data_IF_579493558308
#
_entry.id   IF_579493558308
#
_cell.length_a   1.000
_cell.length_b   1.000
_cell.length_c   1.000
_cell.angle_alpha   90.00
_cell.angle_beta   90.00
_cell.angle_gamma   90.00
#
_symmetry.space_group_name_H-M   'P 1'
#
loop_
_entity.id
_entity.type
_entity.pdbx_description
1 polymer ?
#
# COMPACT_ATOMS: atom_id res chain seq x y z
N UNK A 1 26.50 -12.02 -1.54
CA UNK A 1 25.56 -10.62 -1.53
C UNK A 1 23.85 -10.97 -0.97
N UNK A 2 23.37 -11.09 0.14
CA UNK A 2 22.17 -11.77 0.33
C UNK A 2 20.91 -11.00 -1.01
N UNK A 3 20.01 -11.79 -1.53
CA UNK A 3 19.30 -11.99 -2.76
C UNK A 3 18.12 -11.49 -2.84
N UNK A 4 17.68 -10.45 -2.91
CA UNK A 4 16.38 -10.14 -2.41
C UNK A 4 15.04 -10.18 -4.01
N UNK A 5 14.46 -11.19 -3.81
CA UNK A 5 13.38 -11.06 -4.43
C UNK A 5 12.80 -9.47 -4.45
N UNK A 6 12.43 -8.98 -5.66
CA UNK A 6 11.43 -7.71 -6.33
C UNK A 6 10.33 -7.79 -7.14
N UNK A 7 9.02 -7.60 -6.54
CA UNK A 7 8.25 -7.93 -6.88
C UNK A 7 6.94 -6.45 -7.03
N UNK A 8 6.10 -5.97 -7.93
CA UNK A 8 5.22 -5.75 -7.70
C UNK A 8 3.73 -5.63 -8.39
N UNK A 9 3.04 -5.80 -7.81
CA UNK A 9 1.07 -6.14 -8.73
C UNK A 9 0.13 -5.33 -7.80
N UNK A 10 -0.14 -3.83 -8.75
CA UNK A 10 -0.60 -3.07 -8.40
C UNK A 10 -1.77 -2.57 -8.83
N UNK A 11 -2.97 -2.29 -8.24
CA UNK A 11 -4.35 -1.98 -9.32
C UNK A 11 -5.34 -1.62 -7.71
N UNK A 12 -5.89 -0.28 -8.31
CA UNK A 12 -7.05 0.06 -7.23
C UNK A 12 -8.02 -0.21 -7.51
N UNK A 13 -9.45 -0.94 -7.38
CA UNK A 13 -10.62 -1.26 -7.45
C UNK A 13 -11.87 -0.64 -7.41
N UNK A 14 -12.53 0.31 -8.31
CA UNK A 14 -14.32 0.76 -7.68
C UNK A 14 -15.05 -0.43 -7.73
N UNK A 15 -15.49 -1.23 -7.24
CA UNK A 15 -16.46 -2.33 -7.56
C UNK A 15 -17.61 -1.78 -7.96
N UNK A 16 -17.80 -0.69 -8.17
CA UNK A 16 -19.32 -0.32 -8.62
C UNK A 16 -18.94 0.35 -10.19
N UNK A 17 -17.34 0.57 -10.40
CA UNK A 17 -16.83 0.83 -12.13
C UNK A 17 -17.53 -0.83 -12.83
N UNK A 18 -18.70 -0.13 -13.59
CA UNK A 18 -19.14 -0.80 -14.67
C UNK A 18 -17.74 -1.74 -15.73
N UNK A 19 -16.44 -1.39 -15.95
CA UNK A 19 -15.45 -1.72 -17.06
C UNK A 19 -14.03 -2.19 -16.12
N UNK A 20 -14.42 -3.47 -16.20
CA UNK A 20 -13.36 -4.55 -15.43
C UNK A 20 -12.27 -4.60 -16.05
N UNK A 21 -11.19 -4.40 -15.20
CA UNK A 21 -9.40 -4.22 -15.27
C UNK A 21 -9.33 -5.79 -15.98
N UNK A 22 -8.39 -5.84 -17.28
CA UNK A 22 -7.62 -7.24 -17.43
C UNK A 22 -6.24 -7.01 -17.99
N UNK A 23 -5.35 -7.79 -18.61
CA UNK A 23 -4.23 -7.86 -18.52
C UNK A 23 -3.89 -6.52 -19.48
N UNK A 24 -4.83 -6.54 -20.94
CA UNK A 24 -4.36 -5.31 -21.48
C UNK A 24 -3.93 -3.27 -20.77
N UNK A 25 -4.74 -3.78 -19.51
CA UNK A 25 -4.60 -1.99 -18.72
C UNK A 25 -3.53 -2.08 -18.06
N UNK A 26 -2.36 -3.44 -17.38
CA UNK A 26 -1.37 -3.61 -17.41
C UNK A 26 -0.28 -3.40 -18.65
N UNK A 27 -0.41 -4.01 -19.73
CA UNK A 27 0.28 -3.60 -20.79
C UNK A 27 0.56 -2.48 -21.44
N UNK A 28 -0.74 -1.58 -21.15
CA UNK A 28 -0.66 -0.51 -21.67
C UNK A 28 0.14 0.67 -21.17
N UNK A 29 -0.38 0.38 -19.67
CA UNK A 29 0.40 0.75 -18.19
C UNK A 29 1.84 0.97 -18.08
N UNK A 30 1.72 -0.19 -16.80
CA UNK A 30 3.25 -1.14 -16.75
C UNK A 30 2.85 -2.21 -16.52
N UNK A 31 3.30 -2.91 -17.16
CA UNK A 31 3.95 -4.98 -16.97
C UNK A 31 5.18 -4.99 -17.04
N UNK A 32 6.15 -4.92 -16.42
CA UNK A 32 7.70 -5.09 -16.58
C UNK A 32 7.94 -6.50 -16.11
N UNK A 33 8.77 -7.36 -16.92
CA UNK A 33 9.51 -8.68 -16.04
C UNK A 33 11.11 -8.68 -16.48
N UNK A 34 11.44 -9.58 -14.70
CA UNK A 34 12.64 -9.33 -14.46
C UNK A 34 13.38 -8.05 -14.82
N UNK A 35 14.99 -8.12 -15.59
CA UNK A 35 15.71 -7.08 -15.96
C UNK A 35 14.88 -5.58 -16.38
N UNK A 36 13.67 -5.92 -16.78
CA UNK A 36 13.02 -5.05 -17.86
C UNK A 36 12.27 -4.16 -16.88
N UNK A 37 12.05 -4.31 -15.95
CA UNK A 37 11.04 -2.94 -14.55
C UNK A 37 12.44 -2.44 -14.73
N UNK A 38 14.18 -2.58 -14.61
CA UNK A 38 14.87 -1.38 -13.86
C UNK A 38 15.13 -0.46 -14.45
N UNK A 39 15.15 -0.42 -16.05
CA UNK A 39 14.88 1.28 -16.64
C UNK A 39 13.69 2.11 -16.55
N UNK A 40 12.26 1.35 -16.44
CA UNK A 40 11.56 2.33 -15.85
C UNK A 40 10.82 2.71 -14.59
N UNK A 41 12.06 1.71 -13.20
CA UNK A 41 11.80 1.80 -11.90
C UNK A 41 12.56 2.14 -10.74
N UNK A 42 13.93 2.39 -11.55
CA UNK A 42 14.71 2.47 -11.00
C UNK A 42 14.78 3.88 -10.14
N UNK A 43 14.63 5.15 -11.23
CA UNK A 43 14.94 6.73 -10.52
C UNK A 43 13.09 7.04 -10.78
N UNK A 44 12.89 6.10 -10.73
CA UNK A 44 10.88 6.65 -10.57
C UNK A 44 10.78 7.26 -8.84
N UNK A 45 9.75 8.18 -8.60
CA UNK A 45 9.55 8.10 -7.54
C UNK A 45 8.66 7.29 -6.77
N UNK A 46 8.77 6.24 -6.87
CA UNK A 46 8.19 4.96 -6.45
C UNK A 46 8.55 4.03 -5.85
N UNK A 47 7.42 3.09 -5.05
CA UNK A 47 8.43 1.95 -4.08
C UNK A 47 9.21 1.01 -4.46
N UNK A 48 8.96 0.79 -5.79
CA UNK A 48 9.83 0.12 -6.45
C UNK A 48 11.47 0.82 -7.00
N UNK A 49 11.09 1.58 -7.10
CA UNK A 49 12.58 2.56 -7.04
C UNK A 49 13.59 2.52 -5.84
N UNK A 50 12.40 3.15 -4.66
CA UNK A 50 13.29 2.59 -3.52
C UNK A 50 13.53 1.42 -2.87
N UNK A 51 12.83 0.52 -3.45
CA UNK A 51 13.28 -1.32 -3.28
C UNK A 51 15.05 -1.08 -3.79
N UNK A 52 15.00 -0.30 -5.09
CA UNK A 52 16.02 -0.51 -6.39
C UNK A 52 17.36 -0.37 -5.64
N UNK A 53 17.06 1.11 -4.79
CA UNK A 53 18.09 2.21 -4.12
C UNK A 53 18.35 1.60 -2.92
N UNK A 54 17.56 1.30 -2.65
CA UNK A 54 17.65 0.82 -1.26
C UNK A 54 18.39 -0.76 -0.88
N UNK A 55 18.04 -1.67 -1.88
CA UNK A 55 18.93 -2.49 -2.03
C UNK A 55 20.50 -2.30 -2.05
N UNK A 56 20.45 -1.46 -3.43
CA UNK A 56 21.97 -1.00 -3.54
C UNK A 56 22.62 -0.49 -2.27
N UNK A 57 22.13 0.80 -1.28
CA UNK A 57 22.57 1.05 -0.15
C UNK A 57 22.85 0.36 0.90
N UNK A 58 21.71 -0.83 0.75
CA UNK A 58 22.36 -1.91 1.91
C UNK A 58 23.34 -2.83 1.46
N UNK A 59 23.95 -2.64 0.13
CA UNK A 59 24.42 -4.17 -0.09
C UNK A 59 23.65 -5.49 -0.55
N UNK A 60 22.76 -5.41 -0.86
CA UNK A 60 21.68 -6.47 -0.93
C UNK A 60 21.68 -6.47 -2.21
N UNK A 61 21.62 -7.61 -3.76
CA UNK A 61 21.61 -8.04 -4.79
C UNK A 61 19.99 -7.99 -4.58
N UNK A 62 19.25 -6.46 -5.33
CA UNK A 62 18.06 -6.87 -6.18
C UNK A 62 18.01 -7.51 -7.15
N UNK A 63 16.74 -8.91 -7.15
CA UNK A 63 16.06 -10.00 -8.05
C UNK A 63 14.87 -9.64 -8.65
N UNK A 64 15.28 -8.59 -9.72
CA UNK A 64 13.75 -8.07 -10.37
C UNK A 64 13.01 -9.25 -10.84
N UNK A 65 11.55 -9.32 -10.72
CA UNK A 65 11.12 -10.61 -10.79
C UNK A 65 9.81 -9.88 -11.54
N UNK A 66 8.62 -8.99 -11.47
CA UNK A 66 7.49 -8.62 -12.05
C UNK A 66 7.40 -7.64 -11.42
N UNK A 67 7.12 -6.44 -12.45
CA UNK A 67 6.26 -5.01 -11.48
C UNK A 67 4.94 -4.77 -12.75
N UNK A 68 4.32 -4.73 -12.33
CA UNK A 68 2.81 -4.53 -12.79
C UNK A 68 1.64 -3.79 -12.35
N UNK A 69 1.37 -2.55 -12.88
CA UNK A 69 0.69 -1.74 -12.62
C UNK A 69 -0.47 -1.24 -13.20
N UNK A 70 -1.40 -0.84 -12.91
CA UNK A 70 -2.59 -0.37 -13.65
C UNK A 70 -3.26 0.79 -13.51
N UNK A 71 -3.92 1.51 -13.97
CA UNK A 71 -4.60 2.57 -13.86
C UNK A 71 -5.97 2.50 -13.33
N UNK A 72 -6.16 2.99 -12.01
CA UNK A 72 -7.63 2.81 -11.38
C UNK A 72 -8.87 2.11 -12.13
N UNK A 73 -9.57 1.37 -11.79
CA UNK A 73 -10.94 0.87 -12.54
C UNK A 73 -11.64 0.45 -12.01
N UNK A 74 -12.51 -0.62 -12.54
CA UNK A 74 -13.34 -1.96 -11.76
C UNK A 74 -12.65 -3.42 -11.55
N UNK A 75 -12.73 -4.21 -10.44
CA UNK A 75 -12.08 -5.14 -9.98
C UNK A 75 -11.74 -6.01 -11.47
N UNK A 76 -10.20 -6.68 -11.46
CA UNK A 76 -9.83 -6.94 -12.17
C UNK A 76 -10.82 -8.79 -12.73
N UNK A 77 -10.74 -8.97 -13.83
CA UNK A 77 -10.85 -10.00 -14.24
C UNK A 77 -10.22 -11.80 -13.76
N UNK A 78 -10.81 -12.55 -13.23
CA UNK A 78 -10.35 -13.83 -13.09
C UNK A 78 -8.95 -14.00 -13.44
N UNK A 79 -9.08 -14.20 -14.74
CA UNK A 79 -8.24 -14.75 -15.82
C UNK A 79 -7.11 -13.56 -15.68
N UNK A 80 -7.06 -12.67 -15.82
CA UNK A 80 -6.08 -11.21 -15.39
C UNK A 80 -5.26 -11.42 -14.08
N UNK A 81 -6.02 -11.59 -12.97
CA UNK A 81 -5.72 -11.66 -11.63
C UNK A 81 -4.80 -13.24 -12.04
N UNK A 82 -5.15 -13.95 -12.12
CA UNK A 82 -4.41 -15.18 -12.23
C UNK A 82 -3.44 -15.42 -12.73
N UNK A 83 -3.84 -15.31 -13.95
CA UNK A 83 -1.90 -14.93 -15.12
C UNK A 83 -1.05 -14.21 -14.02
N UNK A 84 -1.43 -12.86 -13.89
CA UNK A 84 -0.36 -12.24 -13.44
C UNK A 84 0.42 -13.19 -12.56
N UNK A 85 -0.35 -13.54 -11.40
CA UNK A 85 0.42 -13.97 -10.28
C UNK A 85 0.85 -15.20 -10.11
N UNK A 86 0.21 -16.43 -11.25
CA UNK A 86 1.00 -17.37 -12.03
C UNK A 86 2.30 -16.58 -12.80
N UNK A 87 2.65 -16.07 -13.70
CA UNK A 87 3.79 -15.02 -13.46
C UNK A 87 4.50 -14.79 -12.56
N UNK A 88 4.16 -14.31 -11.77
CA UNK A 88 4.85 -13.72 -10.39
C UNK A 88 5.38 -15.13 -9.59
N UNK A 89 4.59 -15.82 -9.30
CA UNK A 89 5.03 -17.21 -9.08
C UNK A 89 6.03 -18.26 -9.85
N UNK A 90 5.98 -17.87 -10.96
CA UNK A 90 7.00 -18.41 -11.90
C UNK A 90 8.40 -18.04 -12.00
N UNK A 91 8.23 -16.48 -12.17
CA UNK A 91 9.72 -15.87 -11.83
C UNK A 91 10.16 -15.86 -10.26
N UNK A 92 9.58 -16.09 -9.59
CA UNK A 92 9.78 -16.45 -8.22
C UNK A 92 10.71 -18.01 -8.01
N UNK A 93 10.12 -18.98 -8.51
CA UNK A 93 11.49 -19.86 -9.27
C UNK A 93 12.46 -20.12 -9.87
N UNK A 94 12.54 -19.25 -11.04
CA UNK A 94 13.01 -18.58 -12.15
C UNK A 94 14.65 -17.70 -11.16
N UNK A 95 14.13 -17.16 -10.30
CA UNK A 95 14.85 -16.20 -9.49
C UNK A 95 16.42 -16.89 -8.84
N UNK A 96 15.74 -18.79 -9.04
CA UNK A 96 17.13 -19.52 -7.63
C UNK A 96 16.93 -18.55 -6.54
N UNK A 97 17.95 -19.57 -5.37
CA UNK A 97 17.17 -18.93 -4.15
C UNK A 97 17.86 -17.99 -3.89
N UNK A 98 16.48 -17.36 -3.28
CA UNK A 98 16.35 -15.81 -2.11
C UNK A 98 16.75 -15.94 -0.82
N UNK A 99 17.16 -14.25 -0.39
CA UNK A 99 17.29 -14.55 0.70
C UNK A 99 15.97 -13.84 1.42
N UNK A 100 14.80 -12.39 0.89
CA UNK A 100 13.95 -12.66 1.23
C UNK A 100 13.10 -11.84 -0.20
N UNK A 101 12.50 -11.29 0.32
CA UNK A 101 11.28 -10.40 -1.06
C UNK A 101 10.76 -9.22 -0.42
N UNK A 102 10.69 -8.18 -1.16
CA UNK A 102 10.16 -6.98 -1.20
C UNK A 102 8.84 -6.85 -1.83
N UNK A 103 7.74 -6.67 -0.98
CA UNK A 103 6.35 -7.06 -2.11
C UNK A 103 5.79 -5.11 -2.29
N UNK A 104 5.36 -5.28 -3.43
CA UNK A 104 4.77 -3.53 -3.67
C UNK A 104 3.39 -4.39 -4.36
N UNK A 105 2.47 -3.80 -2.95
CA UNK A 105 1.04 -4.12 -3.52
C UNK A 105 -0.08 -2.81 -3.23
N UNK A 106 -1.28 -2.60 -4.00
CA UNK A 106 -1.69 -1.63 -3.28
C UNK A 106 -2.55 -1.57 -2.55
N UNK A 107 -3.48 -2.83 -2.15
CA UNK A 107 -3.81 -2.83 -0.96
C UNK A 107 -5.68 -2.92 -0.80
N UNK A 108 -6.14 -2.07 -1.98
CA UNK A 108 -7.28 -2.41 -2.57
C UNK A 108 -7.95 -2.54 -3.63
N UNK A 109 -6.96 -3.49 -4.43
CA UNK A 109 -7.36 -4.87 -5.56
C UNK A 109 -7.95 -5.61 -5.41
N UNK A 110 -9.27 -5.41 -5.53
CA UNK A 110 -10.03 -6.60 -6.09
C UNK A 110 -10.29 -7.53 -7.69
N UNK A 111 -10.45 -8.96 -7.47
CA UNK A 111 -10.36 -9.39 -8.29
C UNK A 111 -11.86 -10.27 -8.12
N UNK A 112 -11.95 -10.51 -9.67
CA UNK A 112 -13.54 -11.79 -9.52
C UNK A 112 -13.19 -12.67 -8.59
N UNK A 113 -14.09 -13.32 -7.63
CA UNK A 113 -13.99 -13.82 -6.58
C UNK A 113 -13.06 -14.16 -5.53
N UNK A 114 -12.45 -12.99 -5.73
CA UNK A 114 -11.19 -12.17 -4.65
C UNK A 114 -11.53 -11.01 -4.01
N UNK A 115 -12.69 -11.08 -2.74
CA UNK A 115 -12.80 -9.35 -2.20
C UNK A 115 -11.40 -8.80 -1.39
N UNK A 116 -10.33 -9.30 -1.74
CA UNK A 116 -9.00 -8.86 -1.44
C UNK A 116 -7.91 -9.39 -1.73
N UNK A 117 -7.71 -9.02 -3.53
CA UNK A 117 -6.57 -9.37 -4.59
C UNK A 117 -5.37 -9.59 -3.87
N UNK A 118 -5.03 -8.60 -3.83
CA UNK A 118 -4.04 -8.37 -2.44
C UNK A 118 -3.36 -9.27 -1.21
N UNK A 119 -4.68 -9.70 -0.34
CA UNK A 119 -4.33 -10.23 0.45
C UNK A 119 -3.68 -12.07 0.13
N UNK A 120 -4.99 -12.32 -0.80
CA UNK A 120 -4.73 -13.10 -1.69
C UNK A 120 -3.43 -13.30 -2.16
N UNK A 121 -2.82 -12.69 -2.95
CA UNK A 121 -1.68 -12.66 -3.69
C UNK A 121 -0.49 -12.78 -2.64
N UNK A 122 -0.35 -12.14 -1.54
CA UNK A 122 0.28 -12.47 -0.14
C UNK A 122 0.26 -13.85 0.36
N UNK A 123 -0.63 -14.49 0.44
CA UNK A 123 -1.05 -15.37 1.08
C UNK A 123 -0.43 -16.45 -0.10
N UNK A 124 -0.68 -16.41 -1.25
CA UNK A 124 -0.44 -17.65 -2.26
C UNK A 124 1.37 -17.65 -1.99
N UNK A 125 1.90 -16.24 -2.37
CA UNK A 125 3.73 -16.21 -2.58
C UNK A 125 3.88 -16.54 -1.15
N UNK A 126 3.56 -16.39 0.36
CA UNK A 126 3.67 -16.81 1.96
C UNK A 126 3.58 -18.53 1.56
N UNK A 127 2.72 -19.05 0.98
CA UNK A 127 2.67 -20.11 0.73
C UNK A 127 3.66 -21.25 0.18
N UNK A 128 3.90 -20.02 -1.24
CA UNK A 128 5.28 -20.74 -2.34
C UNK A 128 6.44 -20.70 -1.37
N UNK A 129 6.90 -19.44 -0.80
CA UNK A 129 8.03 -19.19 -0.16
C UNK A 129 8.42 -19.84 1.11
N UNK A 130 6.92 -20.17 1.95
CA UNK A 130 7.15 -20.97 3.24
C UNK A 130 7.04 -20.18 4.39
N UNK A 131 6.88 -20.71 5.51
CA UNK A 131 6.27 -19.76 6.69
C UNK A 131 7.76 -18.80 6.62
N UNK A 132 8.94 -19.36 7.34
CA UNK A 132 9.81 -18.77 7.28
C UNK A 132 10.28 -17.87 6.57
N UNK A 133 10.03 -17.71 5.76
CA UNK A 133 10.71 -16.65 4.40
C UNK A 133 10.45 -15.33 4.47
N UNK A 134 11.32 -14.39 4.59
CA UNK A 134 11.39 -13.23 4.91
C UNK A 134 10.74 -12.48 3.88
N UNK A 135 9.31 -11.66 4.36
CA UNK A 135 9.07 -10.88 3.59
C UNK A 135 8.45 -9.36 4.12
N UNK A 136 8.89 -8.01 3.33
CA UNK A 136 7.97 -6.99 3.73
C UNK A 136 7.66 -6.44 2.48
N UNK A 137 6.62 -5.95 2.99
CA UNK A 137 5.58 -5.78 2.01
C UNK A 137 4.95 -4.09 2.28
N UNK A 138 4.91 -3.62 1.17
CA UNK A 138 4.61 -2.31 0.69
C UNK A 138 2.79 -2.33 0.83
N UNK A 139 2.32 -0.98 1.07
CA UNK A 139 0.89 -0.43 0.51
C UNK A 139 0.71 0.79 -0.04
N UNK A 140 -0.15 0.84 -0.40
CA UNK A 140 -0.64 2.51 -0.79
C UNK A 140 -1.20 2.77 0.61
N UNK A 141 -1.61 3.92 0.72
CA UNK A 141 -2.40 4.87 1.71
C UNK A 141 -3.69 4.38 1.60
N UNK A 142 -4.43 4.11 0.48
CA UNK A 142 -5.83 4.00 0.32
C UNK A 142 -6.07 2.83 0.67
N UNK A 143 -5.48 1.79 0.64
CA UNK A 143 -5.36 0.54 0.79
C UNK A 143 -6.54 -0.21 1.94
N UNK A 144 -7.39 -0.48 1.61
CA UNK A 144 -8.47 -1.93 2.39
C UNK A 144 -7.97 -2.99 3.19
N UNK A 145 -6.99 -2.53 3.87
CA UNK A 145 -5.81 -3.32 4.88
C UNK A 145 -6.61 -4.82 5.69
N UNK A 146 -6.66 -5.80 4.73
CA UNK A 146 -7.25 -7.32 5.34
C UNK A 146 -6.16 -8.20 5.91
N UNK A 147 -7.02 -9.27 6.60
CA UNK A 147 -6.31 -9.54 7.61
C UNK A 147 -4.75 -10.65 6.77
N UNK A 148 -4.98 -11.06 5.74
CA UNK A 148 -3.53 -11.79 5.30
C UNK A 148 -3.02 -10.81 4.87
N UNK A 149 -2.97 -9.63 4.35
CA UNK A 149 -1.92 -8.57 4.36
C UNK A 149 -1.17 -8.06 5.53
N UNK A 150 -1.31 -8.48 6.80
CA UNK A 150 -0.48 -8.16 8.21
C UNK A 150 -0.26 -9.99 8.84
N UNK A 151 -0.83 -10.63 8.44
CA UNK A 151 -0.52 -12.32 8.62
C UNK A 151 0.75 -12.71 7.83
N UNK A 152 0.49 -12.46 6.79
CA UNK A 152 1.82 -13.46 5.57
C UNK A 152 2.75 -12.73 5.70
N UNK A 153 2.66 -10.94 5.69
CA UNK A 153 4.50 -10.79 5.50
C UNK A 153 4.68 -10.39 6.98
N UNK A 154 6.52 -10.46 7.04
CA UNK A 154 7.06 -10.05 8.41
C UNK A 154 7.13 -8.41 8.80
N UNK A 155 6.40 -7.72 7.73
CA UNK A 155 6.29 -6.33 8.25
C UNK A 155 5.27 -5.84 7.01
N UNK A 156 4.46 -4.92 6.99
CA UNK A 156 3.66 -4.00 6.27
C UNK A 156 4.21 -2.61 6.32
N UNK A 157 4.45 -2.02 5.48
CA UNK A 157 4.65 -0.73 5.21
C UNK A 157 3.71 0.63 4.57
N UNK A 158 2.94 1.14 5.03
CA UNK A 158 1.81 1.80 4.23
C UNK A 158 2.45 3.30 4.10
N UNK A 159 2.71 3.84 3.21
CA UNK A 159 2.37 5.25 2.59
C UNK A 159 2.14 6.21 3.76
N UNK A 160 2.77 7.22 4.20
CA UNK A 160 1.95 8.33 4.38
C UNK A 160 1.84 9.82 4.25
N UNK A 161 1.72 9.80 3.12
CA UNK A 161 1.02 11.11 2.45
C UNK A 161 0.11 11.01 1.36
N UNK A 162 -1.22 12.08 1.42
CA UNK A 162 -1.72 12.53 0.06
C UNK A 162 -1.81 13.74 0.08
N UNK A 163 -1.72 14.08 -1.51
CA UNK A 163 -1.19 12.86 -2.38
C UNK A 163 -0.28 12.13 -1.80
N UNK A 164 0.43 11.49 -2.56
CA UNK A 164 1.85 10.23 -2.28
C UNK A 164 2.57 10.99 -3.04
N UNK A 165 3.87 11.36 -2.30
CA UNK A 165 5.41 12.18 -2.59
C UNK A 165 6.11 11.10 -1.68
N UNK A 166 5.87 10.45 -0.92
CA UNK A 166 6.75 9.62 -0.09
C UNK A 166 6.53 8.17 -0.74
N UNK A 167 6.24 7.70 -1.41
CA UNK A 167 6.12 6.33 -2.37
C UNK A 167 8.09 5.67 -2.10
N UNK A 168 8.84 6.70 -2.62
CA UNK A 168 10.40 6.08 -2.60
C UNK A 168 10.97 6.22 -1.59
N UNK A 169 10.55 6.68 -0.60
CA UNK A 169 10.98 6.95 1.12
C UNK A 169 10.24 5.54 1.57
N UNK A 170 8.95 5.29 1.00
CA UNK A 170 8.76 3.76 1.89
C UNK A 170 9.49 2.71 1.35
N UNK A 171 9.61 2.49 0.03
CA UNK A 171 10.40 1.48 -0.61
C UNK A 171 11.76 1.45 0.00
N UNK A 172 12.50 2.31 0.11
CA UNK A 172 13.68 3.08 0.82
C UNK A 172 13.96 2.23 2.20
N UNK A 173 12.49 2.25 3.08
CA UNK A 173 12.41 2.14 4.61
C UNK A 173 12.24 0.49 4.42
N UNK A 174 11.21 -0.13 3.86
CA UNK A 174 11.16 -1.29 3.24
C UNK A 174 12.47 -2.32 3.07
N UNK A 175 13.23 -1.48 2.20
CA UNK A 175 14.38 -2.30 1.90
C UNK A 175 15.54 -2.35 2.85
N UNK A 176 15.61 -1.49 3.70
CA UNK A 176 16.26 -1.03 4.99
C UNK A 176 15.81 -1.77 6.17
N UNK A 177 14.55 -2.30 6.00
CA UNK A 177 14.20 -3.45 6.70
C UNK A 177 14.53 -4.83 6.26
N UNK A 178 14.23 -5.18 5.34
CA UNK A 178 14.56 -6.53 5.07
C UNK A 178 16.11 -6.68 5.11
N UNK A 179 17.08 -5.71 5.03
CA UNK A 179 18.17 -5.69 5.41
C UNK A 179 19.02 -6.06 6.53
N UNK A 180 17.82 -5.23 7.35
CA UNK A 180 18.20 -6.22 9.10
C UNK A 180 17.39 -7.16 9.46
N UNK A 181 16.36 -7.66 8.98
CA UNK A 181 16.23 -8.97 9.05
C UNK A 181 17.01 -10.48 8.14
N UNK A 182 17.61 -10.29 7.32
CA UNK A 182 17.95 -11.30 6.25
C UNK A 182 19.81 -10.88 7.22
N UNK A 183 20.32 -10.02 8.05
CA UNK A 183 21.43 -10.12 8.77
C UNK A 183 21.32 -10.07 10.13
N UNK A 184 19.79 -10.74 10.61
CA UNK A 184 19.53 -11.29 11.95
C UNK A 184 19.64 -10.02 12.95
N UNK A 185 19.28 -9.18 12.71
CA UNK A 185 19.39 -7.63 13.37
C UNK A 185 18.13 -7.38 13.68
N UNK A 186 17.16 -7.94 13.27
CA UNK A 186 15.56 -7.39 13.83
C UNK A 186 15.01 -8.32 13.72
N UNK A 187 13.98 -8.57 14.59
CA UNK A 187 12.61 -9.92 14.43
C UNK A 187 11.18 -9.11 14.44
N UNK A 188 10.52 -8.21 13.29
CA UNK A 188 9.20 -7.97 13.02
C UNK A 188 8.17 -9.01 13.96
N UNK A 189 7.39 -7.70 14.43
CA UNK A 189 6.12 -8.57 14.87
C UNK A 189 5.02 -7.39 14.67
N UNK A 190 3.80 -7.68 14.08
CA UNK A 190 2.96 -6.71 13.73
C UNK A 190 1.14 -6.52 14.10
N UNK A 191 0.91 -6.07 14.44
CA UNK A 191 -0.60 -5.73 14.17
C UNK A 191 -1.01 -4.76 14.01
N UNK A 192 -2.80 -4.86 13.75
CA UNK A 192 -3.54 -4.16 12.89
C UNK A 192 -5.05 -4.15 14.18
N UNK A 193 -5.34 -2.81 14.02
CA UNK A 193 -6.59 -2.23 14.44
C UNK A 193 -7.38 -1.86 13.39
N UNK A 194 -8.81 -2.34 13.22
CA UNK A 194 -9.02 -1.47 12.15
C UNK A 194 -10.21 -0.47 13.00
N UNK A 195 -10.31 0.39 12.81
CA UNK A 195 -11.51 1.51 13.70
C UNK A 195 -12.44 1.73 12.58
N UNK A 196 -14.30 1.53 13.23
CA UNK A 196 -15.15 1.42 12.43
C UNK A 196 -15.24 3.06 11.95
N UNK A 197 -14.77 3.19 10.46
CA UNK A 197 -14.06 4.35 10.33
C UNK A 197 -14.39 4.28 8.39
N UNK A 198 -14.62 5.12 8.24
CA UNK A 198 -15.29 5.34 6.44
C UNK A 198 -14.09 7.04 6.55
N UNK A 199 -13.45 6.86 5.70
CA UNK A 199 -13.22 8.65 5.62
C UNK A 199 -13.04 8.59 4.19
N UNK A 200 -13.84 10.46 3.64
CA UNK A 200 -13.92 10.47 2.45
C UNK A 200 -12.48 11.01 2.07
N UNK A 201 -12.26 10.67 0.40
CA UNK A 201 -10.78 10.86 -0.09
C UNK A 201 -10.69 12.69 0.64
N UNK A 202 -11.15 13.42 0.57
CA UNK A 202 -11.16 15.00 0.84
C UNK A 202 -10.83 15.31 1.87
N UNK A 203 -10.88 14.32 3.00
CA UNK A 203 -10.51 14.50 4.57
C UNK A 203 -9.18 13.62 4.82
N UNK A 204 -8.70 12.92 3.46
CA UNK A 204 -7.64 12.19 3.61
C UNK A 204 -6.44 13.08 3.53
N UNK A 205 -6.22 14.22 3.06
CA UNK A 205 -5.18 15.66 2.89
C UNK A 205 -4.09 15.45 4.06
N UNK A 206 -2.52 15.06 3.88
CA UNK A 206 -1.79 14.16 4.82
C UNK A 206 -1.08 15.51 5.49
N UNK A 207 -1.31 16.72 4.88
CA UNK A 207 -0.69 18.08 5.81
C UNK A 207 -0.94 19.58 5.93
N UNK A 208 -2.71 18.86 6.27
CA UNK A 208 -3.93 19.75 7.21
C UNK A 208 -4.45 18.78 7.86
N UNK A 209 -5.68 19.67 8.50
CA UNK A 209 -7.28 19.15 9.17
C UNK A 209 -6.60 18.02 10.19
N UNK A 210 -7.43 17.02 10.37
CA UNK A 210 -7.63 16.20 11.10
C UNK A 210 -6.52 14.84 10.40
N UNK A 211 -6.57 14.40 9.45
CA UNK A 211 -5.71 13.40 8.86
C UNK A 211 -4.14 13.89 9.35
N UNK A 212 -3.88 15.11 9.16
CA UNK A 212 -2.08 15.57 9.60
C UNK A 212 -2.34 15.24 11.10
N UNK A 213 -2.83 15.45 12.20
CA UNK A 213 -3.37 15.15 13.27
C UNK A 213 -2.89 13.28 13.57
N UNK A 214 -3.85 12.96 12.66
CA UNK A 214 -3.54 11.41 12.59
C UNK A 214 -1.94 10.74 11.90
N UNK A 215 -1.47 11.47 10.80
CA UNK A 215 -0.13 11.48 10.60
C UNK A 215 1.02 11.53 11.67
N UNK A 216 0.65 12.76 12.29
CA UNK A 216 1.41 13.15 13.02
C UNK A 216 0.92 12.23 14.19
N UNK A 217 0.39 11.90 14.96
CA UNK A 217 0.72 10.71 15.68
C UNK A 217 1.08 8.79 15.20
N UNK A 218 1.10 8.73 13.81
CA UNK A 218 1.80 7.82 13.05
C UNK A 218 3.21 8.10 13.34
N UNK A 219 3.80 9.05 13.12
CA UNK A 219 5.18 9.99 13.46
C UNK A 219 5.81 9.80 14.66
N UNK A 220 4.66 9.74 15.52
CA UNK A 220 5.28 10.03 17.29
C UNK A 220 5.55 8.51 17.75
N UNK A 221 4.46 7.56 17.18
CA UNK A 221 4.56 6.40 17.58
C UNK A 221 5.72 5.52 16.76
N UNK A 222 5.55 5.88 15.47
CA UNK A 222 7.31 5.39 14.60
C UNK A 222 8.82 5.73 15.38
N UNK A 223 8.15 6.66 16.05
CA UNK A 223 9.76 7.10 16.64
C UNK A 223 9.64 6.83 18.25
N UNK A 224 8.94 5.72 18.65
CA UNK A 224 9.12 5.09 19.97
C UNK A 224 10.02 3.76 20.17
N UNK A 225 10.35 3.42 20.99
CA UNK A 225 11.75 2.82 21.57
C UNK A 225 10.65 1.38 21.00
N UNK A 226 11.66 0.74 20.48
CA UNK A 226 10.98 -0.54 19.71
C UNK A 226 10.08 -0.91 18.80
N UNK A 227 10.08 0.19 17.95
CA UNK A 227 9.00 0.47 16.82
C UNK A 227 9.99 0.42 16.08
N UNK A 228 9.32 -0.46 14.90
CA UNK A 228 9.90 -0.62 13.16
C UNK A 228 9.47 0.38 12.55
N UNK A 229 7.97 0.58 12.43
CA UNK A 229 7.47 1.51 11.30
C UNK A 229 5.74 0.90 12.20
N UNK A 230 5.35 2.56 11.66
CA UNK A 230 3.55 2.94 11.98
C UNK A 230 3.28 2.81 11.25
N UNK A 231 2.18 3.23 10.79
CA UNK A 231 1.15 3.49 9.49
C UNK A 231 -0.55 3.35 9.64
N UNK A 232 -0.99 4.24 9.20
CA UNK A 232 -2.34 4.73 9.07
C UNK A 232 -2.90 4.38 7.55
N UNK A 233 -3.87 3.68 6.98
CA UNK A 233 -4.41 3.40 5.97
C UNK A 233 -5.90 4.22 6.34
N UNK A 234 -6.25 5.37 5.71
CA UNK A 234 -8.00 5.82 5.59
C UNK A 234 -8.70 4.69 4.88
N UNK A 235 -8.43 3.76 3.80
CA UNK A 235 -9.25 3.39 3.38
C UNK A 235 -9.38 3.64 2.04
N UNK A 236 -10.56 2.83 1.13
CA UNK A 236 -11.12 3.23 -0.20
C UNK A 236 -12.26 2.85 -0.46
N UNK A 237 -12.84 4.20 0.16
CA UNK A 237 -14.65 3.58 0.43
C UNK A 237 -15.53 3.07 -0.91
N UNK A 238 -14.93 3.29 -1.80
CA UNK A 238 -15.43 2.76 -3.59
C UNK A 238 -15.21 1.46 -3.86
N UNK A 239 -15.17 0.69 -2.59
CA UNK A 239 -14.90 -0.79 -2.62
C UNK A 239 -15.78 -1.27 -1.53
N UNK A 240 -17.07 -2.37 -2.11
CA UNK A 240 -17.99 -3.05 -1.67
C UNK A 240 -17.37 -4.89 -0.96
N UNK A 241 -16.31 -4.37 -0.35
CA UNK A 241 -15.52 -5.36 0.34
C UNK A 241 -15.85 -5.88 1.95
N UNK A 242 -15.01 -6.50 2.18
CA UNK A 242 -15.47 -6.89 3.85
C UNK A 242 -14.08 -5.88 4.57
N UNK A 243 -13.61 -6.09 4.07
CA UNK A 243 -12.28 -4.99 4.45
C UNK A 243 -12.50 -4.07 4.21
N UNK A 244 -13.26 -2.92 4.03
CA UNK A 244 -13.26 -1.63 3.55
C UNK A 244 -13.33 -0.79 4.70
N UNK A 245 -12.27 -0.04 4.65
CA UNK A 245 -12.18 1.54 6.03
C UNK A 245 -10.74 1.70 6.32
N UNK A 246 -10.83 2.07 7.31
CA UNK A 246 -9.02 2.64 8.04
C UNK A 246 -8.87 1.14 9.06
N UNK A 247 -7.36 1.69 8.94
CA UNK A 247 -6.75 0.24 8.91
C UNK A 247 -5.17 1.25 10.50
N UNK A 248 -4.88 0.55 11.26
CA UNK A 248 -3.57 1.12 11.92
C UNK A 248 -2.82 0.00 12.00
N UNK A 249 -1.86 -0.07 11.33
CA UNK A 249 -1.01 -1.00 11.59
C UNK A 249 0.64 -0.70 12.54
N UNK A 250 0.95 -1.58 12.89
CA UNK A 250 2.55 -1.35 13.48
C UNK A 250 3.13 -2.08 13.39
N UNK A 251 4.67 -2.26 13.12
CA UNK A 251 5.19 -3.40 13.29
C UNK A 251 6.76 -2.81 14.41
N UNK A 252 6.30 -3.74 15.54
CA UNK A 252 7.55 -3.82 16.57
C UNK A 252 8.70 -4.34 16.60
N UNK A 253 9.46 -4.57 17.04
CA UNK A 253 11.26 -5.39 17.13
C UNK A 253 10.59 -6.46 18.35
N UNK A 254 10.31 -7.35 17.77
CA UNK A 254 9.96 -8.88 18.74
C UNK A 254 9.01 -8.65 19.70
N UNK A 255 8.55 -8.13 19.81
CA UNK A 255 7.48 -7.58 20.76
C UNK A 255 5.90 -7.21 20.35
N UNK A 256 4.93 -8.20 20.54
CA UNK A 256 3.90 -7.98 19.10
C UNK A 256 2.79 -7.49 20.50
N UNK A 257 2.81 -7.27 21.75
CA UNK A 257 2.01 -6.62 22.81
C UNK A 257 2.10 -5.25 22.73
N UNK A 258 3.51 -4.97 22.37
CA UNK A 258 3.49 -3.88 22.18
C UNK A 258 3.23 -2.92 20.51
N UNK A 259 3.19 -3.43 19.53
CA UNK A 259 2.55 -3.75 18.38
C UNK A 259 0.91 -3.69 18.47
N UNK A 260 -0.06 -4.45 19.26
CA UNK A 260 -0.81 -4.28 19.65
C UNK A 260 -1.66 -3.28 20.30
N UNK A 261 -0.89 -2.68 21.36
CA UNK A 261 -0.71 -1.71 22.34
C UNK A 261 -0.77 -0.10 21.35
N UNK A 262 0.53 0.16 20.46
CA UNK A 262 0.24 1.18 19.74
C UNK A 262 -0.61 1.32 18.52
N UNK A 263 -1.24 0.02 17.72
CA UNK A 263 -2.32 -0.25 17.00
C UNK A 263 -3.45 0.16 17.42
N UNK A 264 -3.75 -0.07 18.62
CA UNK A 264 -4.97 -0.07 18.91
C UNK A 264 -4.73 1.87 19.52
N UNK A 265 -4.15 2.61 19.94
CA UNK A 265 -4.26 3.40 20.21
C UNK A 265 -3.81 4.51 19.42
N UNK A 266 -3.49 4.00 18.15
CA UNK A 266 -3.64 5.14 16.90
C UNK A 266 -5.03 5.09 16.07
N UNK A 267 -5.65 3.54 16.52
CA UNK A 267 -7.03 3.62 15.81
C UNK A 267 -7.80 4.42 16.61
N UNK A 268 -7.84 4.21 17.97
CA UNK A 268 -8.74 4.99 19.33
C UNK A 268 -8.81 6.20 18.98
N UNK A 269 -7.24 6.71 18.76
CA UNK A 269 -7.12 8.29 18.27
C UNK A 269 -7.79 8.87 16.76
N UNK A 270 -7.62 7.53 15.50
CA UNK A 270 -8.23 8.46 15.01
C UNK A 270 -9.88 8.21 14.83
N UNK A 271 -10.39 7.29 15.54
CA UNK A 271 -11.84 7.12 15.87
C UNK A 271 -12.15 8.28 16.58
N UNK A 272 -11.47 8.90 17.79
CA UNK A 272 -11.90 9.90 18.28
C UNK A 272 -11.68 11.39 17.83
N UNK A 273 -11.59 11.72 16.22
CA UNK A 273 -11.67 12.92 15.07
C UNK A 273 -12.28 12.16 14.24
N UNK A 274 -13.42 11.49 14.33
CA UNK A 274 -14.42 11.29 13.45
C UNK A 274 -15.23 12.35 12.84
N UNK A 275 -15.97 12.58 13.67
CA UNK A 275 -16.62 13.93 13.68
C UNK A 275 -16.01 14.92 12.63
N UNK A 276 -14.52 15.18 12.72
CA UNK A 276 -14.03 15.57 11.85
C UNK A 276 -13.52 15.58 10.55
N UNK A 277 -13.12 14.11 10.56
CA UNK A 277 -13.21 12.90 9.35
C UNK A 277 -14.32 12.68 8.97
N UNK A 278 -14.97 13.65 9.04
CA UNK A 278 -15.96 14.06 7.84
C UNK A 278 -16.41 14.99 7.02
N UNK A 279 -16.63 14.97 5.47
CA UNK A 279 -17.01 15.86 4.83
C UNK A 279 -17.84 17.31 4.27
N UNK A 280 -18.52 17.80 4.72
CA UNK A 280 -19.46 19.14 4.19
C UNK A 280 -18.59 19.23 3.12
N UNK A 281 -19.23 18.46 1.84
CA UNK A 281 -18.79 19.36 0.35
C UNK A 281 -20.18 20.25 0.19
N UNK A 282 -19.74 21.43 -0.63
CA UNK A 282 -20.66 22.52 -1.17
C UNK A 282 -21.46 21.70 -2.70
N UNK A 283 -22.67 21.85 -2.48
CA UNK A 283 -23.61 21.53 -3.88
C UNK A 283 -22.44 22.01 -5.01
N UNK A 284 -22.65 21.25 -6.41
CA UNK A 284 -22.22 21.79 -7.60
C UNK A 284 -22.30 23.12 -7.94
N UNK A 285 -23.84 23.85 -7.63
CA UNK A 285 -24.35 24.70 -7.28
C UNK A 285 -23.45 26.13 -6.51
N UNK A 286 -23.49 26.14 -5.01
CA UNK A 286 -22.75 26.70 -4.35
C UNK A 286 -21.17 26.43 -4.35
N UNK A 287 -20.65 25.43 -4.79
CA UNK A 287 -18.94 25.33 -5.47
C UNK A 287 -18.51 25.95 -6.80
N UNK A 288 -19.62 26.26 -7.67
CA UNK A 288 -19.83 27.49 -8.95
C UNK A 288 -20.03 28.58 -8.88
N UNK A 289 -20.49 28.97 -7.49
CA UNK A 289 -21.29 30.34 -6.61
C UNK A 289 -19.94 30.70 -6.61
N UNK A 290 -19.53 29.83 -5.64
CA UNK A 290 -18.24 30.36 -4.71
C UNK A 290 -17.06 30.60 -5.72
N UNK A 291 -16.62 29.80 -6.70
CA UNK A 291 -15.77 30.00 -7.96
C UNK A 291 -15.82 31.27 -8.63
N UNK A 292 -16.93 31.68 -8.33
CA UNK A 292 -17.09 33.14 -9.91
C UNK A 292 -16.84 34.23 -8.95
N UNK A 293 -16.48 34.13 -7.32
CA UNK A 293 -16.37 35.11 -6.58
C UNK A 293 -14.71 35.27 -5.92
N UNK A 294 -13.80 33.88 -6.12
CA UNK A 294 -12.15 33.90 -6.20
C UNK A 294 -11.89 34.95 -7.40
N UNK A 295 -11.23 35.83 -7.33
CA UNK A 295 -9.86 36.20 -8.36
C UNK A 295 -9.09 35.35 -9.14
N UNK A 296 -9.27 35.52 -10.54
CA UNK A 296 -8.52 34.35 -11.06
C UNK A 296 -8.91 33.31 -11.56
N UNK A 297 -7.94 32.13 -12.33
CA UNK A 297 -8.50 31.12 -12.38
C UNK A 297 -9.16 29.92 -11.53
N UNK A 298 -9.98 29.58 -11.29
CA UNK A 298 -10.51 28.20 -10.38
C UNK A 298 -10.05 26.86 -10.73
N UNK A 299 -9.76 26.18 -10.26
CA UNK A 299 -9.97 24.43 -10.54
C UNK A 299 -11.20 24.19 -9.74
N UNK A 300 -12.29 23.62 -10.61
CA UNK A 300 -13.30 22.71 -9.70
C UNK A 300 -12.85 20.95 -9.59
N UNK A 301 -12.76 20.36 -8.84
CA UNK A 301 -12.52 19.01 -8.57
C UNK A 301 -14.20 18.37 -8.73
N UNK A 302 -14.47 17.52 -9.50
CA UNK A 302 -15.72 16.63 -9.17
C UNK A 302 -15.01 15.57 -8.21
N UNK A 303 -15.49 15.51 -7.37
CA UNK A 303 -15.09 14.40 -6.59
C UNK A 303 -15.57 13.15 -6.33
N UNK A 304 -16.95 13.24 -6.99
CA UNK A 304 -17.46 12.30 -7.38
C UNK A 304 -17.18 11.50 -8.91
N UNK A 305 -16.79 11.51 -9.76
CA UNK A 305 -16.32 11.31 -10.85
C UNK A 305 -14.27 11.25 -10.62
N UNK A 306 -14.36 10.97 -10.01
CA UNK A 306 -12.14 11.35 -9.42
C UNK A 306 -11.42 9.95 -10.32
N UNK A 307 -10.80 10.43 -11.84
CA UNK A 307 -10.13 8.96 -12.28
C UNK A 307 -8.84 8.61 -11.91
N UNK A 308 -8.43 9.40 -10.46
CA UNK A 308 -7.82 8.45 -9.58
C UNK A 308 -7.99 7.80 -8.40
N UNK A 309 -9.21 7.29 -8.46
CA UNK A 309 -9.75 6.68 -7.84
C UNK A 309 -11.19 7.41 -7.08
#
# INVERSE_FOLDING_TARGET
MARIGIVGFMHESNTFASTPTTRKHFEEAHLDFGEDLVPTWKEAHHELGGFLAGCEKESLEAVPILAGWATPTGPLTKECYEEILCEILKGLDQAGPLNGLLLALHGAMVAEGFDSADGETVSRIREHLGASFPIVMTLDMHGNVSVPMVECPDATIIYRTYPHIDQRERGLEAAALIAKMVRGECHPRQAMVKPPLLVHIVQQYSEAGPMKRVMDKVREIASSPGILSASFAPGFIYADVPDMGASAVVVANGDLELAKRYSRELADFAFSLREELNADLPSPEEAVREAAQIPGPVSLMDCGDNVGG
#
